data_IF_976914082243
#
_entry.id   IF_976914082243
#
_cell.length_a   1.000
_cell.length_b   1.000
_cell.length_c   1.000
_cell.angle_alpha   90.00
_cell.angle_beta   90.00
_cell.angle_gamma   90.00
#
_symmetry.space_group_name_H-M   'P 1'
#
loop_
_entity.id
_entity.type
_entity.pdbx_description
1 polymer ?
#
# COMPACT_ATOMS: atom_id res chain seq x y z
N UNK A 1 -3.73 -11.46 9.84
CA UNK A 1 -5.21 -11.82 8.78
C UNK A 1 -4.74 -11.30 7.88
N UNK A 2 -4.01 -11.89 6.60
CA UNK A 2 -4.01 -10.93 5.39
C UNK A 2 -4.89 -10.14 4.66
N UNK A 3 -4.56 -8.92 4.21
CA UNK A 3 -5.85 -7.88 3.80
C UNK A 3 -4.96 -7.99 1.94
N UNK A 4 -6.05 -8.05 0.82
CA UNK A 4 -5.55 -7.20 -0.20
C UNK A 4 -5.49 -5.61 0.09
N UNK A 5 -4.34 -5.34 -0.90
CA UNK A 5 -4.08 -3.67 -0.78
C UNK A 5 -4.17 -3.17 -2.38
N UNK A 6 -5.02 -2.39 -2.23
CA UNK A 6 -5.33 -1.33 -3.50
C UNK A 6 -4.73 -0.03 -3.15
N UNK A 7 -4.19 0.74 -4.13
CA UNK A 7 -3.65 2.14 -3.84
C UNK A 7 -3.98 2.56 -5.44
N UNK A 8 -4.74 3.46 -5.43
CA UNK A 8 -5.82 4.32 -6.22
C UNK A 8 -5.05 5.58 -6.53
N UNK A 9 -4.29 6.26 -7.91
CA UNK A 9 -4.48 7.43 -7.71
C UNK A 9 -5.80 8.16 -8.32
N UNK A 10 -6.27 9.34 -7.34
CA UNK A 10 -7.29 10.23 -8.12
C UNK A 10 -7.49 11.91 -8.32
N UNK A 11 -7.79 12.26 -8.86
CA UNK A 11 -7.58 13.66 -8.90
C UNK A 11 -8.04 14.58 -8.01
N UNK A 12 -9.37 14.25 -7.15
CA UNK A 12 -10.21 14.90 -6.52
C UNK A 12 -10.24 14.11 -5.33
N UNK A 13 -9.34 14.84 -4.03
CA UNK A 13 -9.64 13.70 -3.06
C UNK A 13 -10.95 13.89 -2.37
N UNK A 14 -11.56 14.97 -2.10
CA UNK A 14 -12.93 15.03 -1.80
C UNK A 14 -13.99 14.50 -1.89
N UNK A 15 -13.63 14.15 -3.53
CA UNK A 15 -15.39 13.85 -4.42
C UNK A 15 -14.76 12.30 -4.14
N UNK A 16 -13.52 11.73 -3.83
CA UNK A 16 -13.40 10.43 -4.02
C UNK A 16 -13.60 9.76 -2.51
N UNK A 17 -13.59 10.19 -1.50
CA UNK A 17 -13.26 10.41 -0.09
C UNK A 17 -15.31 10.26 -0.18
N UNK A 18 -15.84 10.96 -0.47
CA UNK A 18 -17.70 10.85 -0.41
C UNK A 18 -17.95 9.31 -1.16
N UNK A 19 -17.24 9.00 -2.40
CA UNK A 19 -17.94 8.32 -3.29
C UNK A 19 -17.52 7.18 -2.48
N UNK A 20 -15.88 6.61 -1.75
CA UNK A 20 -15.70 5.72 -1.77
C UNK A 20 -16.76 5.40 -0.07
N UNK A 21 -17.23 6.14 1.02
CA UNK A 21 -17.05 6.35 2.02
C UNK A 21 -18.69 5.83 1.65
N UNK A 22 -19.23 6.32 0.75
CA UNK A 22 -20.79 5.81 0.37
C UNK A 22 -21.30 4.16 0.39
N UNK A 23 -19.85 4.27 -0.67
CA UNK A 23 -19.95 2.99 -1.02
C UNK A 23 -19.48 1.61 -0.12
N UNK A 24 -18.19 1.62 0.69
CA UNK A 24 -18.01 0.95 1.36
C UNK A 24 -18.78 1.11 2.86
N UNK A 25 -19.81 2.20 2.77
CA UNK A 25 -20.69 2.11 4.17
C UNK A 25 -19.63 2.31 5.26
N UNK A 26 -18.69 3.50 5.54
CA UNK A 26 -17.81 3.23 6.35
C UNK A 26 -16.84 4.87 6.42
N UNK A 27 -16.63 5.74 6.46
CA UNK A 27 -15.58 6.29 7.07
C UNK A 27 -14.52 6.22 6.52
N UNK A 28 -13.42 7.18 6.09
CA UNK A 28 -11.83 6.54 5.91
C UNK A 28 -11.29 6.62 7.22
N UNK A 29 -10.11 5.02 7.84
CA UNK A 29 -9.85 5.17 8.84
C UNK A 29 -8.80 6.35 8.93
N UNK A 30 -8.27 6.63 8.03
CA UNK A 30 -7.12 7.76 7.79
C UNK A 30 -7.42 9.14 6.97
N UNK A 31 -7.31 10.31 6.91
CA UNK A 31 -7.29 11.30 5.85
C UNK A 31 -6.06 12.06 6.00
N UNK A 32 -5.57 12.60 5.01
CA UNK A 32 -4.91 13.89 5.17
C UNK A 32 -4.74 14.35 4.08
N UNK A 33 -4.23 15.62 3.83
CA UNK A 33 -4.60 16.89 2.73
C UNK A 33 -4.17 16.10 1.18
N UNK A 34 -4.09 15.09 1.21
CA UNK A 34 -3.21 14.42 -0.27
C UNK A 34 -3.60 12.79 -0.13
N UNK A 35 -4.65 12.11 0.67
CA UNK A 35 -4.39 10.75 0.62
C UNK A 35 -5.82 10.48 2.11
N UNK A 36 -6.32 9.25 1.56
CA UNK A 36 -7.16 8.58 2.41
C UNK A 36 -7.36 6.81 2.53
N UNK A 37 -7.33 6.32 3.45
CA UNK A 37 -7.15 4.50 3.48
C UNK A 37 -8.62 4.54 4.31
N UNK A 38 -9.21 2.95 3.54
CA UNK A 38 -9.89 2.39 3.96
C UNK A 38 -9.50 0.79 4.76
N UNK A 39 -9.99 0.60 5.73
CA UNK A 39 -9.43 -0.42 6.36
C UNK A 39 -10.51 -1.14 6.63
N UNK A 40 -11.26 -2.26 5.88
CA UNK A 40 -12.32 -2.90 5.28
C UNK A 40 -12.34 -4.84 5.73
N UNK A 41 -13.13 -5.22 6.55
CA UNK A 41 -13.13 -6.57 7.66
C UNK A 41 -13.96 -7.13 6.62
N UNK A 42 -14.67 -7.09 5.69
CA UNK A 42 -15.38 -8.46 5.06
C UNK A 42 -16.11 -7.26 3.33
N UNK A 43 -14.99 -7.62 2.78
CA UNK A 43 -13.65 -8.53 3.05
C UNK A 43 -12.58 -7.84 3.00
N UNK A 44 -11.62 -8.73 3.62
CA UNK A 44 -10.23 -7.83 4.32
C UNK A 44 -9.75 -7.26 3.27
N UNK A 45 -9.82 -5.61 3.03
CA UNK A 45 -9.12 -4.99 1.84
C UNK A 45 -8.55 -3.66 2.73
N UNK A 46 -7.43 -3.04 2.56
CA UNK A 46 -6.03 -2.28 2.60
C UNK A 46 -7.07 -0.62 1.12
N UNK A 47 -7.98 0.08 1.50
CA UNK A 47 -8.07 0.42 -0.03
C UNK A 47 -7.66 2.47 0.47
N UNK A 48 -6.78 2.52 0.09
CA UNK A 48 -6.09 3.71 -0.30
C UNK A 48 -6.41 4.80 -1.36
N UNK A 49 -6.35 6.19 -1.42
CA UNK A 49 -6.48 6.76 -2.69
C UNK A 49 -5.40 7.72 -2.24
N UNK A 50 -4.55 8.39 -2.80
CA UNK A 50 -3.98 9.53 -3.17
C UNK A 50 -3.64 10.25 -4.26
N UNK A 51 -3.57 11.71 -3.97
CA UNK A 51 -3.15 12.61 -5.28
C UNK A 51 -1.79 12.87 -5.88
N UNK A 52 -1.19 11.69 -5.53
CA UNK A 52 0.42 12.21 -5.78
C UNK A 52 0.81 11.28 -7.04
N UNK A 53 -0.08 10.36 -7.66
CA UNK A 53 0.42 9.99 -9.25
C UNK A 53 0.14 11.07 -9.97
N UNK A 54 0.40 10.41 -11.48
CA UNK A 54 0.36 11.39 -12.34
C UNK A 54 -1.19 11.14 -12.98
N UNK A 55 -1.97 9.90 -13.29
CA UNK A 55 -3.24 9.86 -13.85
C UNK A 55 -3.84 9.22 -12.85
N UNK A 56 -5.18 9.60 -12.92
CA UNK A 56 -5.93 8.72 -12.43
C UNK A 56 -6.28 6.97 -12.60
N UNK A 57 -6.45 6.07 -11.54
CA UNK A 57 -6.41 4.74 -11.68
C UNK A 57 -5.87 4.23 -10.80
N UNK A 58 -5.71 2.70 -10.90
CA UNK A 58 -4.73 1.57 -10.15
C UNK A 58 -3.17 2.02 -10.39
N UNK A 59 -2.61 2.49 -9.25
CA UNK A 59 -1.09 2.57 -9.26
C UNK A 59 -0.57 1.82 -8.70
N UNK A 60 -1.30 1.02 -7.77
CA UNK A 60 -0.58 -0.49 -7.51
C UNK A 60 -1.36 -1.15 -6.56
N UNK A 61 -0.70 -2.46 -6.57
CA UNK A 61 -1.60 -3.29 -5.82
C UNK A 61 -1.05 -4.25 -4.69
N UNK A 62 -1.05 -5.14 -3.94
CA UNK A 62 -0.09 -5.35 -2.92
C UNK A 62 -1.35 -6.79 -2.00
N UNK A 63 -0.31 -6.62 -1.52
CA UNK A 63 -0.76 -7.81 -0.02
C UNK A 63 -0.42 -7.07 1.80
N UNK A 64 -1.12 -6.63 2.54
CA UNK A 64 -0.78 -6.96 3.59
C UNK A 64 -0.83 -7.62 4.31
N UNK A 65 0.03 -7.93 5.35
CA UNK A 65 0.49 -9.55 6.44
C UNK A 65 0.51 -8.70 7.72
N UNK A 66 -0.07 -9.46 8.65
CA UNK A 66 0.33 -9.68 9.97
C UNK A 66 1.14 -9.58 10.74
N UNK A 67 2.30 -10.28 10.14
CA UNK A 67 3.87 -10.67 10.85
C UNK A 67 4.45 -10.26 9.86
N UNK A 68 5.61 -10.34 11.00
CA UNK A 68 6.86 -10.31 9.47
C UNK A 68 7.54 -12.02 9.32
N UNK A 69 6.42 -12.91 10.08
CA UNK A 69 7.00 -14.74 9.26
C UNK A 69 5.97 -14.51 8.21
N UNK A 70 4.36 -14.18 8.26
CA UNK A 70 3.87 -13.89 6.77
C UNK A 70 4.60 -13.90 5.77
N UNK A 71 5.29 -12.38 6.25
CA UNK A 71 5.91 -11.66 5.04
C UNK A 71 7.24 -12.76 4.24
N UNK A 72 7.70 -13.13 5.35
CA UNK A 72 9.12 -13.89 4.85
C UNK A 72 8.59 -15.28 4.16
N UNK A 73 7.25 -15.40 4.38
CA UNK A 73 6.47 -16.96 3.34
C UNK A 73 5.93 -16.64 2.20
N UNK A 74 6.06 -15.20 2.33
CA UNK A 74 5.60 -14.74 0.83
C UNK A 74 6.30 -14.28 0.02
N UNK A 75 7.59 -13.58 0.59
CA UNK A 75 9.02 -13.56 -0.24
C UNK A 75 9.57 -15.23 -0.80
N UNK A 76 9.37 -16.13 0.32
CA UNK A 76 9.58 -17.31 -0.24
C UNK A 76 9.25 -17.84 -1.61
N UNK A 77 7.59 -17.76 -1.75
CA UNK A 77 7.08 -17.66 -2.91
C UNK A 77 7.86 -17.28 -4.14
N UNK A 78 7.81 -15.57 -3.42
CA UNK A 78 8.30 -15.09 -4.65
C UNK A 78 9.66 -15.30 -5.44
N UNK A 79 10.09 -15.54 -4.15
CA UNK A 79 11.72 -16.32 -4.61
C UNK A 79 11.74 -17.79 -5.96
N UNK A 80 10.90 -19.03 -4.89
CA UNK A 80 10.74 -20.14 -5.62
C UNK A 80 10.24 -19.39 -7.29
N UNK A 81 9.44 -19.12 -7.36
CA UNK A 81 9.19 -18.66 -8.28
C UNK A 81 9.99 -18.07 -9.29
N UNK A 82 10.84 -17.39 -9.32
CA UNK A 82 12.15 -17.12 -9.95
C UNK A 82 10.93 -15.16 -10.22
N UNK A 83 10.57 -14.88 -9.62
CA UNK A 83 9.91 -13.33 -9.51
C UNK A 83 10.99 -12.58 -9.27
N UNK A 84 10.78 -11.07 -10.51
CA UNK A 84 11.47 -9.75 -10.66
C UNK A 84 11.13 -9.56 -8.78
N UNK A 85 12.15 -9.04 -8.17
CA UNK A 85 11.83 -8.98 -6.76
C UNK A 85 13.05 -7.51 -6.69
N UNK A 86 12.09 -6.46 -6.03
CA UNK A 86 13.04 -5.53 -5.15
C UNK A 86 12.82 -5.60 -4.04
N UNK A 87 13.48 -5.82 -3.15
CA UNK A 87 13.29 -6.01 -1.41
C UNK A 87 13.73 -3.99 -0.84
N UNK A 88 12.59 -3.85 -0.28
CA UNK A 88 12.89 -2.27 0.04
C UNK A 88 13.71 -2.76 1.66
N UNK A 89 13.19 -3.28 2.28
CA UNK A 89 13.05 -3.76 3.55
C UNK A 89 12.23 -2.58 4.59
N UNK A 90 12.85 -2.31 5.65
CA UNK A 90 12.06 -1.14 6.74
C UNK A 90 12.19 0.51 5.91
N UNK A 91 10.71 0.85 5.04
CA UNK A 91 10.52 1.93 4.61
C UNK A 91 9.73 2.77 4.97
N UNK A 92 10.02 4.10 4.93
CA UNK A 92 8.40 5.20 5.40
C UNK A 92 7.38 5.54 4.45
N UNK A 93 6.59 5.39 3.77
CA UNK A 93 5.31 5.44 2.69
C UNK A 93 4.25 5.42 3.17
N UNK A 94 3.53 6.26 2.32
CA UNK A 94 1.99 6.39 2.72
C UNK A 94 1.10 6.61 4.09
N UNK A 95 2.05 7.40 4.63
CA UNK A 95 1.85 7.89 6.41
C UNK A 95 1.96 6.19 7.07
N UNK A 96 2.71 5.22 6.48
CA UNK A 96 3.19 3.95 7.76
C UNK A 96 4.65 4.15 7.26
N UNK A 97 5.10 3.33 8.59
CA UNK A 97 6.24 2.59 8.43
C UNK A 97 6.28 1.13 8.32
N UNK A 98 6.71 0.48 7.04
CA UNK A 98 6.54 -0.69 6.69
C UNK A 98 8.34 -1.66 6.49
N UNK A 99 8.00 -2.94 6.34
CA UNK A 99 8.83 -4.13 6.18
C UNK A 99 8.04 -4.02 4.76
N UNK A 100 9.19 -4.25 3.73
CA UNK A 100 8.32 -4.45 2.61
C UNK A 100 9.21 -5.13 1.55
N UNK A 101 8.58 -5.48 0.14
CA UNK A 101 9.39 -5.93 -0.78
C UNK A 101 8.20 -5.95 -2.23
N UNK A 102 8.24 -5.70 -3.28
CA UNK A 102 8.29 -5.51 -4.51
C UNK A 102 8.16 -6.58 -5.53
N UNK A 103 6.98 -7.02 -6.36
CA UNK A 103 6.92 -7.67 -7.60
C UNK A 103 6.29 -7.36 -8.52
N UNK A 104 6.83 -7.63 -9.35
CA UNK A 104 6.58 -6.73 -10.82
C UNK A 104 5.42 -8.27 -11.66
N UNK A 105 4.23 -7.90 -11.85
CA UNK A 105 3.14 -8.76 -12.69
C UNK A 105 4.07 -9.03 -14.67
N UNK A 106 3.67 -9.92 -15.25
CA UNK A 106 4.02 -9.86 -16.29
C UNK A 106 3.81 -8.59 -17.42
N UNK A 107 2.46 -7.77 -17.29
CA UNK A 107 2.26 -6.86 -17.96
C UNK A 107 2.97 -5.36 -17.64
N UNK A 108 3.40 -5.63 -16.15
CA UNK A 108 4.16 -4.47 -15.90
C UNK A 108 3.76 -3.88 -14.24
N UNK A 109 2.56 -4.77 -13.99
CA UNK A 109 1.77 -3.98 -12.61
C UNK A 109 2.38 -4.31 -11.29
N UNK A 110 3.14 -3.15 -10.64
CA UNK A 110 4.00 -3.56 -9.68
C UNK A 110 2.69 -3.54 -8.15
N UNK A 111 3.43 -4.95 -7.02
CA UNK A 111 2.14 -5.42 -6.16
C UNK A 111 3.25 -5.31 -5.12
N UNK A 112 3.32 -4.46 -3.88
CA UNK A 112 3.47 -4.31 -2.52
C UNK A 112 3.45 -5.28 -2.12
N UNK A 113 4.44 -5.98 -1.19
CA UNK A 113 4.13 -6.85 -0.14
C UNK A 113 4.30 -6.32 1.16
N UNK A 114 3.54 -6.11 2.27
CA UNK A 114 4.24 -5.46 2.82
C UNK A 114 3.86 -5.89 4.33
N UNK A 115 4.03 -5.43 5.36
CA UNK A 115 4.12 -5.83 7.41
C UNK A 115 4.23 -4.42 7.60
N UNK A 116 3.44 -4.09 8.14
CA UNK A 116 2.94 -2.11 8.54
C UNK A 116 3.72 -2.33 10.29
N UNK A 117 4.20 -1.40 10.27
CA UNK A 117 5.34 -1.23 11.76
C UNK A 117 4.44 -0.67 12.54
N UNK A 118 4.49 0.74 12.07
CA UNK A 118 3.44 1.69 12.78
C UNK A 118 3.30 3.42 11.68
N UNK A 119 2.03 3.48 12.08
CA UNK A 119 1.58 4.75 11.17
C UNK A 119 2.35 6.24 12.03
N UNK A 120 2.68 7.29 10.99
CA UNK A 120 3.57 7.80 11.25
C UNK A 120 2.91 9.49 10.91
N UNK A 121 3.20 11.00 10.51
CA UNK A 121 2.52 11.87 10.05
C UNK A 121 3.09 12.66 8.85
N UNK A 122 3.96 11.83 8.03
CA UNK A 122 4.48 12.12 6.75
C UNK A 122 3.77 10.87 5.69
N UNK A 123 4.14 11.65 4.26
CA UNK A 123 3.40 10.33 3.31
C UNK A 123 4.61 9.34 3.20
N UNK A 124 6.12 10.23 2.98
CA UNK A 124 6.98 9.53 2.78
C UNK A 124 8.44 10.30 3.89
N UNK A 125 8.89 9.62 4.24
CA UNK A 125 10.28 10.14 5.17
C UNK A 125 11.69 9.84 3.71
N UNK A 126 12.84 10.69 3.32
CA UNK A 126 13.08 10.83 2.64
C UNK A 126 14.28 9.80 3.30
N UNK A 127 14.89 9.07 1.89
CA UNK A 127 15.84 7.98 2.87
C UNK A 127 17.04 8.43 3.32
N UNK A 128 17.60 7.96 4.02
CA UNK A 128 18.86 8.35 4.29
C UNK A 128 20.14 8.81 3.39
N UNK A 129 21.32 9.52 3.22
CA UNK A 129 21.63 9.61 2.28
C UNK A 129 22.62 8.14 2.03
N UNK A 130 22.83 7.43 2.81
CA UNK A 130 23.81 6.53 2.85
C UNK A 130 22.77 5.32 2.06
N UNK A 131 21.33 5.48 1.95
CA UNK A 131 20.34 4.47 1.48
C UNK A 131 20.36 4.51 0.09
N UNK A 132 20.86 6.33 -0.61
CA UNK A 132 20.60 6.39 -1.88
C UNK A 132 21.60 5.97 -2.85
#
# INVERSE_FOLDING_TARGET
MKRFYVHMHVDDLSKNIAFYSAMFNQPPARTEGDYAKWMLEDPPVNFAISTRGSKPGVDHLGIQVGSAEELAALKDNATRADMALLDEGETTCCYARSDKYWVTDPQGLAWEQFHTLDTIPVFCEAPPAAAQ
#
